data_IF_651768740095
#
_entry.id   IF_651768740095
#
_cell.length_a   1.000
_cell.length_b   1.000
_cell.length_c   1.000
_cell.angle_alpha   90.00
_cell.angle_beta   90.00
_cell.angle_gamma   90.00
#
_symmetry.space_group_name_H-M   'P 1'
#
loop_
_entity.id
_entity.type
_entity.pdbx_description
1 polymer ?
#
# COMPACT_ATOMS: atom_id res chain seq x y z
N UNK A 1 2.10 11.77 -40.62
CA UNK A 1 3.20 11.58 -39.58
C UNK A 1 3.63 10.52 -39.89
N UNK A 2 5.46 10.19 -40.07
CA UNK A 2 6.45 9.27 -40.28
C UNK A 2 5.87 8.01 -39.52
N UNK A 3 6.40 6.52 -39.78
CA UNK A 3 5.36 5.52 -39.76
C UNK A 3 5.93 5.31 -37.92
N UNK A 4 7.18 5.62 -37.72
CA UNK A 4 7.56 5.76 -36.55
C UNK A 4 7.58 6.92 -35.29
N UNK A 5 7.11 7.77 -35.97
CA UNK A 5 6.05 8.72 -35.10
C UNK A 5 4.70 8.46 -34.75
N UNK A 6 3.92 7.75 -35.45
CA UNK A 6 2.60 7.13 -34.87
C UNK A 6 3.10 5.68 -34.20
N UNK A 7 4.17 5.29 -34.20
CA UNK A 7 3.93 3.77 -33.60
C UNK A 7 4.46 4.46 -31.87
N UNK A 8 5.57 5.24 -31.80
CA UNK A 8 5.86 6.09 -30.27
C UNK A 8 4.81 7.03 -29.70
N UNK A 9 3.53 8.11 -30.53
CA UNK A 9 2.71 7.99 -29.86
C UNK A 9 1.92 7.37 -29.00
N UNK A 10 1.22 5.91 -30.14
CA UNK A 10 0.57 4.65 -29.67
C UNK A 10 1.36 4.44 -28.19
N UNK A 11 2.51 3.85 -28.19
CA UNK A 11 3.14 3.83 -27.15
C UNK A 11 2.89 4.22 -25.97
N UNK A 12 3.41 5.79 -25.93
CA UNK A 12 3.10 6.72 -25.09
C UNK A 12 1.50 6.88 -24.32
N UNK A 13 0.51 6.70 -25.11
CA UNK A 13 -0.97 6.56 -24.70
C UNK A 13 -0.80 5.59 -24.06
N UNK A 14 -0.85 3.91 -24.31
CA UNK A 14 -0.93 2.80 -23.80
C UNK A 14 -0.08 3.14 -22.18
N UNK A 15 1.13 3.62 -22.20
CA UNK A 15 1.88 3.81 -21.45
C UNK A 15 0.84 4.83 -20.57
N UNK A 16 0.31 6.00 -20.58
CA UNK A 16 -0.21 6.57 -19.54
C UNK A 16 -1.45 5.76 -19.58
N UNK A 17 -2.06 5.28 -20.17
CA UNK A 17 -3.30 4.62 -20.12
C UNK A 17 -2.94 3.36 -18.07
N UNK A 18 -1.88 3.04 -18.45
CA UNK A 18 -1.52 1.78 -17.60
C UNK A 18 -1.64 2.54 -16.33
N UNK A 19 -0.38 3.73 -16.71
CA UNK A 19 -0.03 4.78 -15.47
C UNK A 19 -1.01 5.37 -14.38
N UNK A 20 -2.08 5.78 -15.16
CA UNK A 20 -3.49 5.93 -14.54
C UNK A 20 -3.94 5.20 -13.61
N UNK A 21 -4.44 3.24 -14.32
CA UNK A 21 -4.67 2.37 -13.55
C UNK A 21 -4.28 2.24 -12.47
N UNK A 22 -2.89 2.24 -12.28
CA UNK A 22 -1.77 1.97 -11.61
C UNK A 22 -2.07 2.97 -10.19
N UNK A 23 -2.04 4.38 -10.84
CA UNK A 23 -2.33 5.62 -9.89
C UNK A 23 -3.65 5.19 -9.09
N UNK A 24 -4.98 5.04 -10.12
CA UNK A 24 -6.26 4.95 -9.07
C UNK A 24 -5.90 3.15 -8.25
N UNK A 25 -5.23 2.16 -8.56
CA UNK A 25 -5.07 1.21 -7.60
C UNK A 25 -4.59 1.25 -6.46
N UNK A 26 -3.67 2.51 -6.29
CA UNK A 26 -2.85 2.91 -4.95
C UNK A 26 -3.11 3.34 -4.56
N UNK A 27 -4.43 4.74 -5.16
CA UNK A 27 -4.85 5.48 -4.07
C UNK A 27 -5.90 5.08 -3.48
N UNK A 28 -6.58 3.88 -3.27
CA UNK A 28 -7.69 3.14 -3.05
C UNK A 28 -7.21 2.22 -2.03
N UNK A 29 -5.53 1.64 -2.06
CA UNK A 29 -4.83 0.92 -1.25
C UNK A 29 -4.04 1.96 -0.14
N UNK A 30 -4.88 1.57 1.20
CA UNK A 30 -3.81 2.07 2.24
C UNK A 30 -1.99 2.12 2.38
N UNK A 31 -1.73 3.12 1.66
CA UNK A 31 -0.37 3.19 1.55
C UNK A 31 0.46 2.77 2.55
N UNK A 32 0.08 2.97 4.06
CA UNK A 32 0.47 3.47 4.96
C UNK A 32 0.89 1.27 5.53
N UNK A 33 -0.02 0.55 4.60
CA UNK A 33 0.84 -0.91 4.79
C UNK A 33 2.36 -1.18 4.13
N UNK A 34 2.21 -0.59 3.50
CA UNK A 34 3.53 -0.53 2.49
C UNK A 34 5.01 -0.07 2.80
N UNK A 35 4.54 1.18 3.29
CA UNK A 35 5.40 2.42 3.59
C UNK A 35 5.53 2.23 5.51
N UNK A 36 4.70 1.53 6.15
CA UNK A 36 4.60 1.35 7.31
C UNK A 36 6.10 0.61 7.59
N UNK A 37 7.05 0.81 8.24
CA UNK A 37 8.23 0.08 8.35
C UNK A 37 7.53 -1.08 9.54
N UNK A 38 7.41 -1.93 8.74
CA UNK A 38 6.91 -3.09 9.68
C UNK A 38 8.47 -3.62 10.89
N UNK A 39 8.91 -2.50 12.04
CA UNK A 39 9.53 -2.61 12.54
C UNK A 39 9.01 -4.11 13.75
N UNK A 40 8.15 -4.87 13.70
CA UNK A 40 8.02 -5.72 14.40
C UNK A 40 9.03 -6.85 14.56
N UNK A 41 9.67 -6.13 15.20
CA UNK A 41 10.85 -6.56 15.91
C UNK A 41 10.54 -7.93 16.74
N UNK A 42 10.23 -9.35 17.10
CA UNK A 42 10.01 -10.19 18.09
C UNK A 42 10.74 -9.84 19.25
N UNK A 43 9.77 -9.21 20.41
CA UNK A 43 10.12 -8.30 21.32
C UNK A 43 10.02 -7.27 21.63
N UNK A 44 9.08 -6.10 20.48
CA UNK A 44 8.98 -4.65 21.36
C UNK A 44 7.57 -4.96 20.93
N UNK A 45 6.50 -5.71 20.55
CA UNK A 45 5.46 -5.32 20.80
C UNK A 45 4.80 -5.67 22.41
N UNK A 46 5.20 -4.79 23.31
CA UNK A 46 4.87 -4.29 24.66
C UNK A 46 4.43 -2.53 24.22
N UNK A 47 3.29 -2.62 24.40
CA UNK A 47 2.42 -1.30 25.51
C UNK A 47 1.28 -0.79 24.55
N UNK A 48 0.95 -1.30 23.44
CA UNK A 48 -0.27 -0.61 22.68
C UNK A 48 -1.96 -1.55 22.93
N UNK A 49 -1.59 -2.60 23.83
CA UNK A 49 -2.80 -3.37 24.29
C UNK A 49 -2.67 -4.05 25.70
N UNK A 50 -2.66 -2.59 26.16
CA UNK A 50 -3.51 -2.75 27.57
C UNK A 50 -4.68 -2.76 27.84
N UNK A 51 -5.62 -3.67 27.31
CA UNK A 51 -6.95 -3.91 27.86
C UNK A 51 -6.32 -4.95 28.76
N UNK A 52 -6.04 -4.54 29.97
CA UNK A 52 -5.75 -5.67 31.26
C UNK A 52 -7.72 -6.21 31.60
N UNK A 53 -7.66 -7.39 30.83
CA UNK A 53 -8.45 -8.42 30.81
C UNK A 53 -8.37 -8.39 32.59
N UNK A 54 -8.85 -7.95 33.37
CA UNK A 54 -9.23 -8.79 34.84
C UNK A 54 -9.39 -9.35 34.95
N UNK A 55 -8.80 -10.54 35.13
CA UNK A 55 -9.45 -11.75 35.53
C UNK A 55 -10.06 -12.07 37.17
N UNK A 56 -11.20 -11.69 37.23
CA UNK A 56 -12.29 -11.72 38.36
C UNK A 56 -12.14 -13.35 38.67
N UNK A 57 -11.50 -13.71 39.75
CA UNK A 57 -11.59 -14.85 40.30
C UNK A 57 -12.88 -14.39 41.66
N UNK A 58 -13.92 -14.92 41.03
CA UNK A 58 -15.11 -14.78 42.12
C UNK A 58 -14.59 -16.28 42.79
N UNK A 59 -14.97 -16.11 44.30
CA UNK A 59 -14.78 -16.88 45.31
C UNK A 59 -15.62 -17.69 45.47
#
# INVERSE_FOLDING_TARGET
MKRMEAILLKLVIIQLVFLIIAQSLLLYTPLSFYLGKIYEYEGISKQEKTKTIETIIDR
#
